data_IF_036513449819
#
_entry.id   IF_036513449819
#
_cell.length_a   1.000
_cell.length_b   1.000
_cell.length_c   1.000
_cell.angle_alpha   90.00
_cell.angle_beta   90.00
_cell.angle_gamma   90.00
#
_symmetry.space_group_name_H-M   'P 1'
#
loop_
_entity.id
_entity.type
_entity.pdbx_description
1 polymer ?
#
# COMPACT_ATOMS: atom_id res chain seq x y z
N UNK A 1 -10.14 19.97 -12.47
CA UNK A 1 -8.38 20.31 -12.30
C UNK A 1 -8.21 18.84 -10.86
N UNK A 2 -8.44 19.05 -9.81
CA UNK A 2 -8.45 18.53 -8.53
C UNK A 2 -7.84 17.10 -8.80
N UNK A 3 -8.57 16.23 -9.74
CA UNK A 3 -8.56 14.77 -10.16
C UNK A 3 -7.30 14.89 -10.20
N UNK A 4 -6.89 15.51 -11.54
CA UNK A 4 -5.70 15.26 -12.20
C UNK A 4 -4.69 15.68 -11.50
N UNK A 5 -4.54 16.77 -10.09
CA UNK A 5 -3.53 16.86 -9.33
C UNK A 5 -3.11 15.71 -8.37
N UNK A 6 -3.98 14.87 -7.98
CA UNK A 6 -4.31 13.89 -6.82
C UNK A 6 -3.38 12.82 -7.84
N UNK A 7 -4.09 12.64 -9.57
CA UNK A 7 -3.33 11.43 -9.95
C UNK A 7 -2.05 11.91 -10.06
N UNK A 8 -1.68 13.13 -10.64
CA UNK A 8 0.27 13.38 -10.92
C UNK A 8 1.28 13.04 -9.04
N UNK A 9 0.45 13.18 -8.40
CA UNK A 9 1.42 13.28 -7.45
C UNK A 9 1.43 11.41 -6.74
N UNK A 10 0.76 10.68 -7.28
CA UNK A 10 0.52 9.25 -7.16
C UNK A 10 1.38 8.71 -8.26
N UNK A 11 1.39 9.31 -9.22
CA UNK A 11 2.52 8.75 -10.09
C UNK A 11 3.72 9.04 -9.93
N UNK A 12 4.26 10.19 -9.54
CA UNK A 12 5.91 10.64 -8.81
C UNK A 12 5.91 9.28 -7.57
N UNK A 13 5.37 9.33 -6.74
CA UNK A 13 5.48 8.31 -5.55
C UNK A 13 5.67 7.21 -6.15
N UNK A 14 4.94 6.74 -6.92
CA UNK A 14 5.04 5.48 -7.96
C UNK A 14 6.73 4.86 -8.43
N UNK A 15 6.81 5.89 -9.47
CA UNK A 15 8.42 6.36 -9.94
C UNK A 15 9.10 6.14 -9.52
N UNK A 16 9.18 6.87 -7.90
CA UNK A 16 10.13 7.40 -6.71
C UNK A 16 10.53 5.81 -6.39
N UNK A 17 9.44 5.27 -5.51
CA UNK A 17 9.49 4.02 -4.79
C UNK A 17 10.08 2.75 -6.18
N UNK A 18 9.67 2.21 -7.19
CA UNK A 18 9.91 1.72 -8.34
C UNK A 18 11.38 1.58 -8.81
N UNK A 19 12.21 2.96 -9.26
CA UNK A 19 13.39 3.09 -9.27
C UNK A 19 14.79 3.06 -7.94
N UNK A 20 13.80 3.17 -6.83
CA UNK A 20 14.59 2.85 -5.23
C UNK A 20 14.84 1.28 -5.21
N UNK A 21 14.16 0.48 -5.75
CA UNK A 21 13.30 -1.12 -5.79
C UNK A 21 14.81 -1.71 -6.43
N UNK A 22 16.43 -1.37 -5.44
CA UNK A 22 17.29 -2.01 -6.60
C UNK A 22 17.01 -3.58 -5.79
N UNK A 23 16.70 -4.62 -6.31
CA UNK A 23 17.05 -6.28 -6.05
C UNK A 23 18.06 -6.69 -6.28
N UNK A 24 19.07 -5.93 -6.86
CA UNK A 24 20.54 -6.43 -7.15
C UNK A 24 21.28 -6.72 -5.98
N UNK A 25 21.95 -7.16 -5.67
CA UNK A 25 22.92 -7.39 -4.55
C UNK A 25 23.88 -6.29 -5.53
N UNK A 26 24.00 -5.03 -4.59
CA UNK A 26 25.48 -4.63 -4.60
C UNK A 26 26.71 -4.71 -5.28
N UNK A 27 27.38 -4.91 -6.14
CA UNK A 27 28.99 -5.27 -6.26
C UNK A 27 29.32 -5.23 -4.64
N UNK A 28 30.44 -6.06 -4.59
CA UNK A 28 30.67 -6.05 -3.39
C UNK A 28 31.93 -4.70 -3.48
N UNK A 29 31.50 -3.57 -2.30
CA UNK A 29 32.13 -2.26 -2.30
C UNK A 29 33.29 -2.65 -1.29
N UNK A 30 33.63 -3.72 -0.36
CA UNK A 30 34.51 -3.93 0.47
C UNK A 30 35.69 -5.02 -0.29
N UNK A 31 36.30 -5.62 0.82
CA UNK A 31 37.45 -6.69 0.38
C UNK A 31 36.74 -7.83 -0.43
N UNK A 32 37.79 -8.56 -0.88
CA UNK A 32 37.68 -9.48 -2.45
C UNK A 32 38.43 -10.66 -1.86
N UNK A 33 37.97 -11.37 -1.97
CA UNK A 33 38.85 -12.88 -1.41
C UNK A 33 39.04 -13.82 -2.79
N UNK A 34 40.10 -14.72 -3.29
CA UNK A 34 39.93 -15.73 -4.25
C UNK A 34 40.02 -16.50 -4.16
N UNK A 35 39.05 -17.49 -4.62
CA UNK A 35 39.19 -18.93 -3.75
C UNK A 35 39.00 -19.93 -4.80
N UNK A 36 39.65 -20.94 -5.34
CA UNK A 36 39.66 -21.00 -6.99
C UNK A 36 39.36 -20.64 -8.00
N UNK A 37 40.11 -19.28 -7.57
CA UNK A 37 39.78 -18.52 -9.17
C UNK A 37 38.63 -17.89 -9.36
N UNK A 38 38.09 -17.82 -8.31
CA UNK A 38 36.76 -16.95 -8.30
C UNK A 38 36.56 -15.96 -7.16
N UNK A 39 36.46 -15.20 -6.97
CA UNK A 39 36.45 -14.00 -6.68
C UNK A 39 35.19 -13.27 -5.66
N UNK A 40 35.21 -13.82 -4.67
CA UNK A 40 34.46 -13.83 -3.48
C UNK A 40 34.44 -12.42 -2.91
N UNK A 41 33.27 -11.53 -3.44
CA UNK A 41 33.55 -9.81 -2.61
C UNK A 41 33.09 -10.01 -1.07
N UNK A 42 33.15 -8.92 -0.07
CA UNK A 42 32.70 -8.96 1.09
C UNK A 42 32.21 -7.76 1.71
N UNK A 43 31.14 -7.37 2.07
CA UNK A 43 30.38 -6.07 2.71
C UNK A 43 29.69 -6.19 3.51
N UNK A 44 30.43 -5.56 4.62
CA UNK A 44 30.21 -5.47 6.12
C UNK A 44 29.07 -4.64 6.20
N UNK A 45 28.17 -4.51 6.66
CA UNK A 45 27.34 -3.64 7.69
C UNK A 45 27.21 -3.43 9.05
N UNK A 46 27.72 -2.09 8.84
CA UNK A 46 28.04 -1.40 10.24
C UNK A 46 27.00 -0.47 10.69
N UNK A 47 26.61 -0.80 12.24
CA UNK A 47 26.02 -0.12 13.16
C UNK A 47 26.92 0.78 14.25
N UNK A 48 27.14 2.08 14.26
CA UNK A 48 28.19 2.43 15.58
C UNK A 48 29.23 1.82 15.86
N UNK A 49 29.88 1.53 14.52
CA UNK A 49 31.30 0.49 14.97
C UNK A 49 31.14 -0.80 14.90
N UNK A 50 30.44 -1.46 15.08
CA UNK A 50 29.91 -3.11 15.20
C UNK A 50 29.54 -3.53 13.59
N UNK A 51 30.34 -4.63 13.16
CA UNK A 51 29.58 -4.77 11.93
C UNK A 51 28.16 -5.81 12.88
N UNK A 52 27.52 -5.77 12.18
CA UNK A 52 26.14 -6.03 12.43
C UNK A 52 25.19 -7.06 11.54
N UNK A 53 25.80 -7.43 10.03
CA UNK A 53 25.78 -8.16 9.34
C UNK A 53 26.98 -7.77 8.56
N UNK A 54 26.94 -9.62 7.47
CA UNK A 54 28.57 -9.41 6.28
C UNK A 54 27.38 -10.03 5.42
N UNK A 55 27.73 -9.44 4.16
CA UNK A 55 27.35 -10.07 2.93
C UNK A 55 28.30 -10.44 2.05
N UNK A 56 28.35 -11.80 1.72
CA UNK A 56 29.01 -12.48 1.13
C UNK A 56 28.53 -12.42 -0.99
N UNK A 57 29.52 -11.55 -1.61
CA UNK A 57 28.65 -11.53 -2.96
C UNK A 57 30.03 -12.77 -4.00
N UNK A 58 29.73 -13.54 -5.13
CA UNK A 58 30.07 -14.18 -5.83
C UNK A 58 29.27 -14.18 -7.13
N UNK A 59 30.43 -13.55 -8.18
CA UNK A 59 29.51 -13.88 -9.42
C UNK A 59 29.13 -15.16 -9.79
N UNK A 60 27.37 -15.06 -10.41
CA UNK A 60 26.76 -16.28 -10.68
C UNK A 60 26.61 -16.07 -12.25
N UNK A 61 26.28 -17.20 -13.00
CA UNK A 61 25.79 -17.35 -14.47
C UNK A 61 24.17 -17.82 -14.08
N UNK A 62 23.34 -16.96 -14.04
CA UNK A 62 21.94 -17.38 -13.76
C UNK A 62 20.71 -16.25 -14.49
N UNK A 63 20.10 -16.80 -15.12
CA UNK A 63 19.15 -15.97 -15.56
C UNK A 63 18.25 -15.70 -14.94
N UNK A 64 18.27 -16.51 -13.55
CA UNK A 64 16.85 -16.92 -12.38
C UNK A 64 17.26 -15.16 -11.31
N UNK A 65 16.37 -14.69 -11.27
CA UNK A 65 15.94 -13.82 -10.08
C UNK A 65 15.15 -14.65 -8.82
N UNK A 66 16.37 -14.68 -7.81
CA UNK A 66 15.73 -15.60 -6.77
C UNK A 66 16.13 -14.65 -5.15
N UNK A 67 15.00 -15.03 -4.42
CA UNK A 67 15.60 -15.05 -2.68
C UNK A 67 14.74 -16.19 -2.27
N UNK A 68 16.35 -16.90 -1.35
CA UNK A 68 15.69 -18.03 -0.39
C UNK A 68 15.53 -17.28 0.81
N UNK A 69 14.86 -17.70 1.81
CA UNK A 69 14.76 -17.63 3.54
C UNK A 69 14.79 -18.17 4.19
N UNK A 70 14.61 -17.89 5.62
CA UNK A 70 14.25 -18.72 6.47
C UNK A 70 12.38 -18.76 6.31
N UNK A 71 11.66 -19.88 6.01
CA UNK A 71 10.46 -19.37 6.19
C UNK A 71 9.77 -18.97 7.23
N UNK A 72 8.96 -17.89 7.34
CA UNK A 72 8.31 -17.28 8.64
C UNK A 72 7.32 -17.72 9.18
N UNK A 73 6.71 -17.93 10.18
CA UNK A 73 5.57 -17.88 10.49
C UNK A 73 4.28 -17.32 9.48
N UNK A 74 4.54 -16.16 9.19
CA UNK A 74 3.47 -15.43 8.19
C UNK A 74 3.29 -16.22 7.17
N UNK A 75 5.04 -16.61 6.34
CA UNK A 75 4.44 -17.46 5.03
C UNK A 75 3.80 -18.93 4.94
N UNK A 76 4.09 -19.37 6.54
CA UNK A 76 3.67 -20.62 6.60
C UNK A 76 1.67 -20.54 7.25
N UNK A 77 1.17 -19.51 7.34
CA UNK A 77 -0.09 -18.79 7.60
C UNK A 77 -0.83 -18.73 5.30
N UNK A 78 0.25 -17.93 4.83
CA UNK A 78 -0.36 -17.58 3.48
C UNK A 78 -0.21 -18.98 2.80
N UNK A 79 0.81 -20.01 3.23
CA UNK A 79 0.75 -21.50 2.27
C UNK A 79 -0.51 -22.17 2.89
N UNK A 80 -0.90 -22.19 4.07
CA UNK A 80 -2.10 -23.08 4.34
C UNK A 80 -3.66 -21.75 3.88
N UNK A 81 -3.20 -20.99 3.87
CA UNK A 81 -4.26 -20.47 2.92
C UNK A 81 -4.76 -20.34 1.47
N UNK A 82 -3.65 -21.50 0.77
CA UNK A 82 -3.43 -21.57 -0.71
C UNK A 82 -3.14 -19.74 -1.82
N UNK A 83 -2.44 -19.04 -0.89
CA UNK A 83 -2.33 -17.96 -1.43
C UNK A 83 -0.83 -18.17 -2.20
N UNK A 84 0.01 -18.74 -1.50
CA UNK A 84 1.01 -19.14 -2.08
C UNK A 84 1.61 -20.36 -2.59
N UNK A 85 1.51 -20.81 -3.53
CA UNK A 85 1.93 -21.86 -4.72
C UNK A 85 3.61 -21.97 -4.55
N UNK A 86 4.21 -23.00 -3.50
CA UNK A 86 5.45 -23.05 -3.46
C UNK A 86 5.51 -23.85 -3.97
N UNK A 87 6.71 -24.21 -5.04
CA UNK A 87 6.80 -25.59 -5.09
C UNK A 87 7.73 -26.76 -4.20
N UNK A 88 6.97 -27.66 -3.46
CA UNK A 88 7.48 -28.65 -2.24
C UNK A 88 8.54 -29.70 -3.75
N UNK A 89 10.25 -29.16 -2.69
CA UNK A 89 10.76 -30.44 -2.94
C UNK A 89 10.87 -31.96 -2.66
N UNK A 90 9.84 -31.61 -1.68
CA UNK A 90 9.98 -33.57 -1.68
C UNK A 90 10.97 -33.69 -0.62
N UNK A 91 11.61 -32.63 -0.34
CA UNK A 91 12.36 -32.96 0.92
C UNK A 91 11.73 -32.24 1.63
N UNK A 92 11.43 -32.84 2.87
CA UNK A 92 10.95 -32.38 4.39
C UNK A 92 12.04 -31.38 5.26
N UNK A 93 13.25 -31.81 5.16
CA UNK A 93 13.57 -30.92 5.90
C UNK A 93 14.21 -29.25 5.25
N UNK A 94 14.64 -30.02 3.55
CA UNK A 94 14.54 -28.51 3.23
C UNK A 94 13.03 -27.38 3.14
N UNK A 95 12.22 -28.27 2.91
CA UNK A 95 10.65 -27.57 2.19
C UNK A 95 10.24 -26.90 3.83
N UNK A 96 10.32 -27.25 5.12
CA UNK A 96 9.89 -26.86 6.90
C UNK A 96 11.06 -25.00 6.81
N UNK A 97 12.29 -25.53 6.18
CA UNK A 97 13.39 -24.65 6.83
C UNK A 97 13.67 -22.86 5.58
N UNK A 98 13.69 -23.44 4.13
CA UNK A 98 13.57 -22.77 3.26
C UNK A 98 12.50 -22.43 2.20
N UNK A 99 12.04 -21.01 2.33
CA UNK A 99 11.24 -20.40 1.40
C UNK A 99 11.81 -19.84 0.30
N UNK A 100 11.39 -20.00 -1.24
CA UNK A 100 11.84 -20.17 -1.91
C UNK A 100 10.80 -18.69 -3.23
N UNK A 101 11.37 -17.61 -2.90
CA UNK A 101 10.90 -16.79 -3.58
C UNK A 101 11.64 -16.53 -5.04
N UNK A 102 11.01 -17.22 -6.51
CA UNK A 102 11.29 -16.62 -7.39
C UNK A 102 10.02 -16.68 -8.44
N UNK A 103 10.47 -15.97 -9.52
CA UNK A 103 9.46 -15.82 -10.26
C UNK A 103 9.63 -17.12 -11.80
N UNK A 104 10.44 -17.79 -11.59
CA UNK A 104 11.39 -19.14 -12.81
C UNK A 104 10.39 -19.75 -12.18
N UNK A 105 9.71 -20.48 -12.26
CA UNK A 105 9.27 -22.25 -12.17
C UNK A 105 10.48 -22.72 -12.39
N UNK A 106 11.09 -22.44 -13.67
CA UNK A 106 12.29 -23.72 -13.74
C UNK A 106 13.46 -23.61 -12.77
N UNK A 107 13.90 -22.29 -12.72
CA UNK A 107 14.88 -22.81 -11.59
C UNK A 107 13.95 -23.26 -10.17
N UNK A 108 13.07 -22.98 -9.64
CA UNK A 108 12.27 -23.83 -8.27
C UNK A 108 12.60 -25.32 -8.54
N UNK A 109 11.77 -25.21 -10.09
CA UNK A 109 11.94 -27.08 -10.44
C UNK A 109 13.12 -27.69 -10.57
N UNK A 110 14.55 -26.83 -10.84
CA UNK A 110 15.62 -27.32 -11.30
C UNK A 110 16.22 -27.63 -9.23
N UNK A 111 16.12 -26.85 -8.61
CA UNK A 111 16.06 -26.74 -7.56
C UNK A 111 15.53 -27.89 -6.64
N UNK A 112 14.33 -28.29 -7.25
CA UNK A 112 13.83 -29.37 -6.33
C UNK A 112 14.31 -30.87 -6.93
N UNK A 113 15.23 -30.69 -7.63
CA UNK A 113 15.80 -31.67 -8.43
C UNK A 113 16.89 -32.06 -8.35
N UNK A 114 18.12 -31.19 -7.95
CA UNK A 114 18.80 -31.05 -7.31
C UNK A 114 19.20 -31.37 -5.84
N UNK A 115 19.51 -32.62 -5.23
CA UNK A 115 20.03 -32.44 -4.16
C UNK A 115 21.35 -31.90 -3.44
N UNK A 116 22.19 -31.62 -4.86
CA UNK A 116 23.16 -30.87 -3.70
C UNK A 116 23.36 -29.54 -3.66
N UNK A 117 22.59 -29.06 -4.35
CA UNK A 117 22.19 -27.87 -4.07
C UNK A 117 21.05 -27.25 -2.90
N UNK A 118 20.07 -28.23 -2.38
CA UNK A 118 19.64 -28.18 -1.51
C UNK A 118 20.08 -28.08 -0.44
N UNK A 119 21.30 -29.14 -0.34
CA UNK A 119 22.00 -29.43 1.10
C UNK A 119 23.14 -28.30 1.29
N UNK A 120 23.46 -28.26 -0.18
CA UNK A 120 24.22 -26.38 0.27
C UNK A 120 23.58 -25.56 0.71
N UNK A 121 22.48 -25.25 -0.08
CA UNK A 121 21.24 -23.56 0.74
C UNK A 121 21.08 -24.21 2.24
N UNK A 122 20.55 -25.60 2.45
CA UNK A 122 20.70 -25.92 4.27
C UNK A 122 21.62 -25.62 4.99
N UNK A 123 23.19 -26.04 4.53
CA UNK A 123 24.37 -25.87 5.25
C UNK A 123 24.82 -23.94 5.53
N UNK A 124 24.17 -23.23 4.28
CA UNK A 124 24.48 -21.95 4.45
C UNK A 124 23.21 -20.97 5.58
N UNK A 125 22.08 -22.12 5.23
CA UNK A 125 21.16 -21.60 6.69
C UNK A 125 21.25 -21.78 8.30
N UNK A 126 21.94 -23.06 7.89
CA UNK A 126 22.49 -24.23 9.41
C UNK A 126 23.04 -22.80 10.24
N UNK A 127 24.79 -22.35 9.16
CA UNK A 127 25.84 -21.74 9.62
C UNK A 127 25.01 -20.29 9.80
N UNK A 128 24.04 -19.95 9.89
CA UNK A 128 23.56 -18.00 10.12
C UNK A 128 23.00 -17.52 9.41
N UNK A 129 22.81 -18.02 8.01
CA UNK A 129 22.83 -16.85 6.94
C UNK A 129 21.17 -16.75 7.20
N UNK A 130 20.49 -15.41 6.81
CA UNK A 130 19.68 -14.80 7.04
C UNK A 130 18.62 -14.98 5.75
N UNK A 131 19.37 -15.01 4.32
CA UNK A 131 18.81 -14.85 3.16
C UNK A 131 19.98 -15.59 2.13
N UNK A 132 19.67 -15.73 1.02
CA UNK A 132 20.55 -16.05 0.08
C UNK A 132 19.69 -15.73 -1.18
N UNK A 133 20.29 -14.57 -2.09
CA UNK A 133 19.57 -13.66 -3.04
C UNK A 133 20.63 -13.86 -4.47
N UNK A 134 19.69 -14.50 -5.53
CA UNK A 134 20.32 -14.29 -6.69
C UNK A 134 19.95 -13.35 -7.68
N UNK A 135 20.81 -13.02 -8.64
CA UNK A 135 20.58 -12.01 -9.38
C UNK A 135 21.12 -12.42 -11.00
N UNK A 136 20.99 -12.05 -12.14
CA UNK A 136 21.56 -12.19 -13.31
C UNK A 136 23.06 -12.34 -13.41
N UNK A 137 23.72 -12.14 -12.57
CA UNK A 137 25.31 -11.56 -12.45
C UNK A 137 26.04 -12.10 -10.99
N UNK A 138 25.00 -12.35 -9.64
CA UNK A 138 25.51 -12.04 -8.50
C UNK A 138 24.83 -13.23 -7.99
N UNK A 139 25.17 -14.10 -7.06
CA UNK A 139 24.48 -14.42 -5.64
C UNK A 139 25.28 -13.57 -4.80
N UNK A 140 24.25 -13.79 -3.80
CA UNK A 140 24.83 -12.68 -2.58
C UNK A 140 23.78 -13.54 -1.23
N UNK A 141 24.98 -13.57 -0.24
CA UNK A 141 24.55 -14.38 1.34
C UNK A 141 24.53 -13.58 2.17
N UNK A 142 23.70 -13.16 3.39
CA UNK A 142 23.92 -12.28 4.25
C UNK A 142 24.05 -12.74 5.10
N UNK A 143 24.81 -13.11 6.42
CA UNK A 143 24.72 -13.47 7.80
C UNK A 143 24.44 -12.46 8.55
N UNK A 144 24.33 -12.56 9.71
CA UNK A 144 24.53 -11.97 10.81
C UNK A 144 25.83 -11.86 11.58
N UNK A 145 26.22 -10.55 12.27
CA UNK A 145 27.27 -10.64 12.71
C UNK A 145 28.46 -10.69 11.68
N UNK A 146 29.64 -10.41 11.96
CA UNK A 146 30.88 -10.35 11.06
C UNK A 146 31.36 -12.21 10.73
N UNK A 147 31.37 -11.86 9.39
CA UNK A 147 31.54 -13.31 8.85
C UNK A 147 33.43 -12.80 7.78
N UNK A 148 33.34 -12.06 8.01
CA UNK A 148 34.46 -11.19 6.93
C UNK A 148 35.71 -12.07 6.71
N UNK A 149 36.16 -13.00 8.07
CA UNK A 149 37.28 -14.08 8.05
C UNK A 149 37.02 -15.11 7.95
N UNK A 150 35.75 -15.67 7.69
CA UNK A 150 34.93 -16.68 7.64
C UNK A 150 35.95 -17.79 6.32
N UNK A 151 36.93 -18.47 5.91
CA UNK A 151 36.52 -19.22 4.78
C UNK A 151 35.90 -20.30 4.47
N UNK A 152 35.46 -20.91 5.63
CA UNK A 152 34.46 -21.63 5.38
C UNK A 152 33.21 -21.45 4.29
N UNK A 153 32.99 -20.24 5.30
CA UNK A 153 31.56 -19.88 4.68
C UNK A 153 32.12 -19.09 3.55
N UNK A 154 33.01 -18.65 2.74
CA UNK A 154 33.28 -18.29 1.68
C UNK A 154 33.34 -19.22 0.44
N UNK A 155 33.89 -20.37 1.15
CA UNK A 155 34.16 -21.72 -0.41
C UNK A 155 32.68 -22.30 -0.01
N UNK A 156 31.98 -22.32 0.80
CA UNK A 156 30.64 -23.06 0.76
C UNK A 156 29.27 -22.23 -0.08
N UNK A 157 29.45 -20.82 -0.39
CA UNK A 157 28.84 -19.95 -1.08
C UNK A 157 29.35 -19.89 -2.40
N UNK A 158 30.70 -20.01 -2.73
CA UNK A 158 31.16 -19.99 -4.15
C UNK A 158 30.95 -21.84 -4.73
N UNK A 159 30.87 -22.92 -4.13
CA UNK A 159 30.61 -23.65 -4.42
C UNK A 159 28.91 -23.90 -4.34
N UNK A 160 27.81 -23.11 -3.95
CA UNK A 160 26.91 -22.75 -3.87
C UNK A 160 26.73 -22.60 -5.30
N UNK A 161 27.20 -21.01 -5.25
CA UNK A 161 26.98 -20.66 -6.88
C UNK A 161 27.71 -21.27 -7.95
N UNK A 162 28.46 -21.75 -7.94
CA UNK A 162 29.17 -22.99 -9.27
C UNK A 162 27.41 -23.82 -9.49
N UNK A 163 27.32 -24.70 -8.40
CA UNK A 163 26.36 -25.07 -8.84
C UNK A 163 24.75 -24.53 -9.65
N UNK A 164 24.62 -23.91 -8.60
CA UNK A 164 23.02 -23.14 -9.51
C UNK A 164 23.68 -22.37 -10.90
N UNK A 165 24.69 -22.13 -11.14
CA UNK A 165 25.06 -21.50 -12.54
C UNK A 165 25.10 -22.34 -13.38
N UNK A 166 25.37 -23.87 -13.24
CA UNK A 166 25.71 -24.71 -14.04
C UNK A 166 23.35 -25.23 -14.59
N UNK A 167 23.12 -25.32 -13.37
CA UNK A 167 21.79 -25.17 -13.64
C UNK A 167 20.89 -24.64 -14.62
N UNK A 168 20.87 -23.45 -14.64
CA UNK A 168 20.18 -22.17 -15.51
C UNK A 168 20.34 -22.32 -17.39
N UNK A 169 21.69 -23.37 -17.50
CA UNK A 169 21.87 -23.37 -18.85
C UNK A 169 20.92 -23.86 -19.66
N UNK A 170 20.44 -24.94 -19.04
CA UNK A 170 18.88 -25.28 -19.56
C UNK A 170 16.99 -24.50 -19.28
N UNK A 171 17.59 -23.69 -19.05
CA UNK A 171 16.20 -22.56 -18.86
C UNK A 171 16.28 -21.82 -20.15
N UNK A 172 15.53 -22.26 -20.88
CA UNK A 172 15.08 -21.53 -22.41
C UNK A 172 13.96 -20.86 -21.89
N UNK A 173 14.01 -19.57 -22.07
CA UNK A 173 12.77 -18.37 -21.52
C UNK A 173 12.26 -18.53 -20.25
N UNK A 174 11.80 -17.16 -19.20
CA UNK A 174 11.30 -16.02 -20.07
C UNK A 174 12.00 -14.98 -19.10
N UNK A 175 12.66 -13.80 -19.76
CA UNK A 175 13.13 -12.45 -19.38
C UNK A 175 12.14 -11.49 -18.37
N UNK A 176 11.15 -11.77 -19.02
CA UNK A 176 10.00 -10.96 -18.36
C UNK A 176 9.00 -11.72 -17.36
N UNK A 177 9.09 -11.17 -15.51
CA UNK A 177 7.83 -11.80 -14.57
C UNK A 177 6.60 -11.42 -14.79
N UNK A 178 5.85 -12.12 -15.57
CA UNK A 178 4.52 -12.70 -15.94
C UNK A 178 3.57 -11.59 -14.73
N UNK A 179 4.06 -11.53 -13.87
CA UNK A 179 3.32 -10.86 -12.53
C UNK A 179 3.69 -9.17 -12.00
N UNK A 180 4.99 -8.97 -12.92
CA UNK A 180 5.67 -7.60 -12.92
C UNK A 180 4.63 -6.63 -12.93
N UNK A 181 3.95 -6.67 -14.44
CA UNK A 181 2.75 -5.69 -14.84
C UNK A 181 1.73 -5.43 -13.87
N UNK A 182 1.36 -7.00 -13.28
CA UNK A 182 -0.08 -6.68 -12.41
C UNK A 182 0.61 -6.02 -10.93
N UNK A 183 1.49 -6.53 -10.62
CA UNK A 183 2.01 -5.73 -9.07
C UNK A 183 1.88 -4.18 -9.65
N UNK A 184 2.65 -3.45 -10.83
CA UNK A 184 2.51 -2.72 -11.14
C UNK A 184 1.03 -1.96 -11.12
N UNK A 185 0.24 -2.29 -12.00
CA UNK A 185 -1.33 -1.69 -11.80
C UNK A 185 -1.76 -2.19 -10.31
N UNK A 186 -1.57 -3.06 -9.68
CA UNK A 186 -2.13 -3.07 -8.27
C UNK A 186 -1.76 -1.90 -7.41
N UNK A 187 -0.50 -2.08 -7.37
CA UNK A 187 0.14 -0.78 -6.64
C UNK A 187 -0.45 0.74 -6.94
N UNK A 188 -0.52 0.81 -8.73
CA UNK A 188 -0.78 2.04 -9.00
C UNK A 188 -2.43 2.27 -8.42
N UNK A 189 -3.04 1.49 -8.55
CA UNK A 189 -4.70 1.49 -8.08
C UNK A 189 -4.59 1.32 -6.56
N UNK A 190 -3.73 1.06 -5.77
CA UNK A 190 -3.63 1.29 -4.36
C UNK A 190 -3.51 2.35 -3.59
N UNK A 191 -2.58 2.88 -4.61
CA UNK A 191 -1.78 4.06 -4.10
C UNK A 191 -2.71 5.47 -4.26
N UNK A 192 -3.36 4.96 -5.78
CA UNK A 192 -4.44 6.37 -6.74
C UNK A 192 -5.48 6.51 -5.24
N UNK A 193 -6.31 5.43 -4.60
CA UNK A 193 -7.21 5.44 -3.97
C UNK A 193 -7.04 5.82 -2.72
N UNK A 194 -5.14 5.91 -1.50
CA UNK A 194 -4.83 5.82 -0.47
C UNK A 194 -4.75 7.96 -1.21
N UNK A 195 -4.32 7.89 -2.11
CA UNK A 195 -4.56 9.68 -2.85
C UNK A 195 -5.51 10.37 -2.54
N UNK A 196 -6.63 9.55 -3.08
CA UNK A 196 -7.90 10.29 -3.13
C UNK A 196 -8.59 10.67 -1.94
N UNK A 197 -8.44 8.88 -0.89
CA UNK A 197 -8.82 8.99 0.70
C UNK A 197 -8.01 10.27 1.35
N UNK A 198 -6.69 10.78 0.71
CA UNK A 198 -6.12 11.80 1.56
C UNK A 198 -6.03 13.08 1.42
N UNK A 199 -6.43 12.95 0.30
CA UNK A 199 -6.95 14.71 -0.14
C UNK A 199 -8.20 15.03 -0.01
N UNK A 200 -9.02 13.93 0.12
CA UNK A 200 -10.33 13.82 0.60
C UNK A 200 -10.53 14.40 2.40
N UNK A 201 -9.86 14.06 2.88
CA UNK A 201 -9.20 14.19 4.32
C UNK A 201 -9.16 15.23 4.60
N UNK A 202 -7.88 16.18 3.82
CA UNK A 202 -7.45 17.40 4.05
C UNK A 202 -8.32 18.05 3.41
N UNK A 203 -9.62 18.04 2.31
CA UNK A 203 -10.75 18.93 1.96
C UNK A 203 -11.39 18.89 3.45
N UNK A 204 -11.76 17.71 3.87
CA UNK A 204 -12.92 17.93 5.17
C UNK A 204 -12.30 18.43 6.18
N UNK A 205 -11.07 18.44 6.31
CA UNK A 205 -10.17 18.94 7.52
C UNK A 205 -10.06 20.57 7.43
N UNK A 206 -9.94 20.80 6.20
CA UNK A 206 -9.33 22.50 6.01
C UNK A 206 -11.08 23.47 5.41
N UNK A 207 -12.02 22.72 4.75
CA UNK A 207 -13.37 23.04 4.09
C UNK A 207 -14.34 22.36 4.59
N UNK A 208 -14.32 22.27 6.15
CA UNK A 208 -15.62 21.70 6.46
C UNK A 208 -16.92 22.38 6.32
N UNK A 209 -18.03 22.07 5.22
CA UNK A 209 -19.07 22.71 4.57
C UNK A 209 -19.89 21.44 5.00
N UNK A 210 -21.11 21.88 5.74
CA UNK A 210 -21.82 21.11 6.27
C UNK A 210 -23.05 20.55 4.49
N UNK A 211 -22.33 19.96 4.07
CA UNK A 211 -23.47 19.44 3.03
C UNK A 211 -24.67 18.78 2.77
N UNK A 212 -24.14 17.66 3.89
CA UNK A 212 -25.16 16.70 4.01
C UNK A 212 -26.09 17.26 5.75
N UNK A 213 -27.64 16.84 5.51
CA UNK A 213 -28.32 16.99 6.42
C UNK A 213 -28.11 15.73 7.91
N UNK A 214 -28.00 14.80 7.72
CA UNK A 214 -27.67 13.83 7.90
C UNK A 214 -26.32 13.17 7.86
N UNK A 215 -25.14 13.75 8.68
CA UNK A 215 -23.60 13.43 8.82
C UNK A 215 -23.44 12.23 9.32
N UNK A 216 -24.48 11.46 10.09
CA UNK A 216 -24.29 10.44 10.58
C UNK A 216 -24.44 8.73 9.70
N UNK A 217 -25.45 9.62 8.86
CA UNK A 217 -25.83 8.50 7.65
C UNK A 217 -24.91 8.30 6.92
N UNK A 218 -24.36 9.46 6.91
CA UNK A 218 -22.96 9.74 5.49
C UNK A 218 -21.75 8.86 6.32
N UNK A 219 -21.34 9.01 7.12
CA UNK A 219 -20.30 8.66 7.90
C UNK A 219 -20.69 7.05 8.50
N UNK A 220 -21.86 6.23 8.55
CA UNK A 220 -21.69 4.60 8.53
C UNK A 220 -22.14 3.90 7.15
N UNK A 221 -22.64 4.77 6.34
CA UNK A 221 -22.80 4.12 5.18
C UNK A 221 -21.28 4.60 4.33
N UNK A 222 -21.07 5.09 4.56
CA UNK A 222 -19.87 5.61 3.49
C UNK A 222 -18.49 5.02 3.95
N UNK A 223 -18.32 4.57 5.45
CA UNK A 223 -17.53 3.41 6.25
C UNK A 223 -18.08 2.01 5.26
N UNK A 224 -19.11 1.78 5.03
CA UNK A 224 -19.94 0.84 4.73
C UNK A 224 -19.06 0.32 3.51
N UNK A 225 -19.56 1.28 2.66
CA UNK A 225 -18.87 1.38 1.00
C UNK A 225 -17.58 1.31 1.26
N UNK A 226 -16.53 1.87 2.05
CA UNK A 226 -14.80 1.75 2.01
C UNK A 226 -15.28 0.42 2.18
N UNK A 227 -15.26 -0.03 3.47
CA UNK A 227 -15.40 -1.50 3.81
C UNK A 227 -15.38 -2.77 2.46
N UNK A 228 -16.48 -2.29 1.97
CA UNK A 228 -16.55 -3.55 0.91
C UNK A 228 -15.71 -3.33 -0.30
N UNK A 229 -15.95 -1.75 -0.59
CA UNK A 229 -14.88 -1.98 -1.95
C UNK A 229 -13.27 -2.42 -1.34
N UNK A 230 -13.00 -2.26 0.18
CA UNK A 230 -11.84 -2.45 0.69
C UNK A 230 -11.43 -4.23 0.17
N UNK A 231 -12.66 -4.65 0.88
CA UNK A 231 -13.36 -6.29 0.71
C UNK A 231 -12.72 -7.01 -0.67
N UNK A 232 -13.06 -6.27 -1.53
CA UNK A 232 -13.55 -6.62 -2.85
C UNK A 232 -12.48 -6.64 -3.66
N UNK A 233 -11.36 -5.52 -3.63
CA UNK A 233 -10.49 -5.37 -4.14
C UNK A 233 -8.89 -6.60 -3.35
N UNK A 234 -9.18 -6.26 -2.13
CA UNK A 234 -8.65 -7.51 -1.79
C UNK A 234 -8.68 -9.04 -2.00
N UNK A 235 -10.15 -9.74 -2.36
CA UNK A 235 -10.47 -10.66 -2.87
C UNK A 235 -9.58 -10.64 -4.24
N UNK A 236 -10.07 -9.43 -5.27
CA UNK A 236 -9.06 -9.21 -6.64
C UNK A 236 -7.72 -9.46 -6.10
N UNK A 237 -6.94 -9.11 -5.88
CA UNK A 237 -5.49 -8.90 -5.60
C UNK A 237 -5.09 -10.16 -5.51
N UNK A 238 -5.69 -11.18 -4.36
CA UNK A 238 -5.56 -12.48 -4.32
C UNK A 238 -6.32 -13.29 -5.52
N UNK A 239 -6.70 -12.78 -6.64
CA UNK A 239 -7.12 -13.73 -7.34
C UNK A 239 -6.12 -13.16 -8.55
N UNK A 240 -5.71 -12.37 -9.48
CA UNK A 240 -4.78 -11.66 -9.70
C UNK A 240 -3.23 -12.54 -9.60
N UNK A 241 -2.96 -12.63 -7.83
CA UNK A 241 -1.44 -13.44 -7.41
C UNK A 241 -1.18 -14.47 -7.25
N UNK A 242 -2.90 -15.15 -7.19
CA UNK A 242 -2.88 -16.81 -7.04
C UNK A 242 -1.77 -17.36 -8.01
N UNK A 243 -0.74 -18.06 -6.91
CA UNK A 243 0.74 -18.82 -7.58
C UNK A 243 1.69 -17.53 -7.81
N UNK A 244 1.57 -16.64 -7.25
CA UNK A 244 2.55 -15.77 -6.84
C UNK A 244 3.80 -15.89 -5.84
N UNK A 245 4.51 -15.90 -5.81
CA UNK A 245 5.70 -15.90 -4.38
C UNK A 245 5.53 -14.44 -4.20
N UNK A 246 5.05 -13.35 -5.12
CA UNK A 246 5.54 -12.33 -4.21
C UNK A 246 4.18 -11.99 -4.16
N UNK A 247 2.60 -12.56 -4.33
CA UNK A 247 1.82 -11.99 -4.20
C UNK A 247 1.31 -11.82 -2.39
N UNK A 248 1.64 -12.57 -1.32
CA UNK A 248 1.61 -12.18 0.01
C UNK A 248 2.13 -11.18 0.58
N UNK A 249 3.39 -10.67 -0.03
CA UNK A 249 3.70 -9.05 0.39
C UNK A 249 2.95 -8.15 -0.15
N UNK A 250 2.34 -8.45 -1.90
CA UNK A 250 1.67 -7.00 -2.46
C UNK A 250 0.13 -7.43 -1.44
N UNK A 251 -0.36 -8.20 -0.69
CA UNK A 251 -1.23 -8.57 -0.36
C UNK A 251 -1.30 -7.96 1.17
N UNK A 252 -0.35 -8.30 1.88
CA UNK A 252 -0.44 -7.26 3.29
C UNK A 252 0.41 -5.64 2.98
N UNK A 253 1.19 -5.70 2.18
CA UNK A 253 0.93 -4.14 1.64
C UNK A 253 -0.04 -3.77 1.43
N UNK A 254 -1.10 -3.82 0.87
CA UNK A 254 -2.18 -3.40 -0.22
C UNK A 254 -3.37 -3.45 1.34
N UNK A 255 -3.45 -4.31 2.18
CA UNK A 255 -4.51 -4.71 2.97
C UNK A 255 -4.24 -3.58 4.31
N UNK A 256 -3.19 -2.98 4.08
CA UNK A 256 -2.74 -2.16 5.07
C UNK A 256 -2.84 -0.86 5.09
N UNK A 257 -2.84 -0.64 3.35
CA UNK A 257 -3.04 0.65 2.63
C UNK A 257 -4.59 0.94 2.60
N UNK A 258 -4.88 0.12 1.96
CA UNK A 258 -6.78 0.21 1.85
C UNK A 258 -7.55 0.10 3.07
N UNK A 259 -7.11 -0.76 4.17
CA UNK A 259 -7.78 -0.74 5.24
C UNK A 259 -7.70 0.75 5.93
N UNK A 260 -6.34 1.17 5.52
CA UNK A 260 -6.28 3.23 6.33
C UNK A 260 -7.20 3.67 5.61
N UNK A 261 -6.97 3.77 4.51
CA UNK A 261 -7.60 5.06 3.06
C UNK A 261 -8.76 4.78 2.97
N UNK A 262 -9.49 3.34 2.61
CA UNK A 262 -10.63 3.08 2.15
C UNK A 262 -12.13 3.33 3.77
N UNK A 263 -11.54 3.90 4.32
CA UNK A 263 -12.54 4.09 5.71
C UNK A 263 -13.14 5.63 5.14
N UNK A 264 -12.14 6.53 5.31
CA UNK A 264 -12.01 7.87 4.77
C UNK A 264 -12.37 7.71 3.28
N UNK A 265 -11.64 7.52 2.42
CA UNK A 265 -12.38 7.10 1.13
C UNK A 265 -13.66 6.98 0.54
N UNK A 266 -13.82 6.06 1.62
CA UNK A 266 -15.55 5.44 1.14
C UNK A 266 -16.27 6.68 1.60
N UNK A 267 -16.33 7.40 2.81
CA UNK A 267 -17.11 8.31 2.79
C UNK A 267 -16.94 9.49 1.82
N UNK A 268 -16.15 10.24 1.71
CA UNK A 268 -16.16 10.80 0.21
C UNK A 268 -16.79 10.09 -0.89
N UNK A 269 -16.16 8.87 -1.70
CA UNK A 269 -16.90 8.48 -2.50
C UNK A 269 -18.77 8.30 -2.61
N UNK A 270 -18.83 8.22 -0.98
CA UNK A 270 -20.41 7.78 -0.60
C UNK A 270 -21.28 9.04 -1.31
N UNK A 271 -20.25 10.91 -0.36
CA UNK A 271 -20.98 12.17 -0.81
C UNK A 271 -20.84 12.58 -2.34
N UNK A 272 -19.65 12.08 -3.19
CA UNK A 272 -19.31 12.49 -3.95
C UNK A 272 -20.28 11.50 -5.37
N UNK A 273 -20.41 10.31 -4.87
CA UNK A 273 -21.94 9.58 -5.75
C UNK A 273 -22.94 9.91 -5.47
N UNK A 274 -23.56 10.41 -4.23
CA UNK A 274 -24.56 10.76 -3.83
C UNK A 274 -25.17 12.06 -4.26
N UNK A 275 -24.33 13.05 -4.05
CA UNK A 275 -24.24 14.17 -4.95
C UNK A 275 -24.15 14.47 -6.29
N UNK A 276 -23.22 14.04 -7.15
CA UNK A 276 -23.11 14.32 -8.67
C UNK A 276 -24.01 13.26 -9.19
N UNK A 277 -24.77 11.94 -8.57
CA UNK A 277 -25.76 11.48 -9.55
C UNK A 277 -27.33 12.11 -8.83
N UNK A 278 -27.43 12.72 -8.21
CA UNK A 278 -28.49 13.00 -7.98
C UNK A 278 -29.59 13.97 -8.46
N UNK A 279 -30.47 13.20 -9.48
CA UNK A 279 -31.29 13.88 -10.39
C UNK A 279 -32.65 14.87 -9.85
N UNK A 280 -32.99 14.35 -8.84
CA UNK A 280 -33.88 14.79 -7.62
C UNK A 280 -34.31 16.40 -8.52
N UNK A 281 -36.13 16.81 -8.29
CA UNK A 281 -35.96 18.20 -7.63
C UNK A 281 -35.32 19.24 -6.48
N UNK A 282 -35.04 20.23 -6.77
CA UNK A 282 -34.54 20.60 -5.93
C UNK A 282 -35.91 21.44 -5.02
N UNK A 283 -35.81 20.43 -3.47
CA UNK A 283 -36.64 21.13 -2.42
C UNK A 283 -36.08 22.53 -1.96
N UNK A 284 -37.01 23.69 -2.33
CA UNK A 284 -36.68 25.04 -1.23
C UNK A 284 -37.37 25.11 -0.31
N UNK A 285 -36.46 25.57 0.49
CA UNK A 285 -37.47 25.83 2.19
C UNK A 285 -36.70 27.26 2.39
N UNK A 286 -37.87 27.85 2.89
CA UNK A 286 -37.57 28.94 3.85
C UNK A 286 -37.19 28.76 4.94
N UNK A 287 -35.97 30.01 5.67
CA UNK A 287 -35.53 29.60 7.01
C UNK A 287 -34.73 31.20 7.56
N UNK A 288 -35.59 30.91 8.88
CA UNK A 288 -35.53 32.77 9.56
C UNK A 288 -34.25 32.42 10.63
N UNK A 289 -32.89 32.99 10.16
CA UNK A 289 -32.03 32.93 10.64
C UNK A 289 -31.76 33.99 12.00
N UNK A 290 -31.78 32.77 12.85
CA UNK A 290 -31.81 33.83 15.00
C UNK A 290 -30.42 34.75 14.74
N UNK A 291 -29.44 34.07 14.42
CA UNK A 291 -28.37 34.01 15.11
C UNK A 291 -27.44 34.12 13.98
N UNK A 292 -26.13 34.78 13.74
CA UNK A 292 -25.17 34.30 12.92
C UNK A 292 -24.12 34.50 13.91
N UNK A 293 -23.32 32.97 14.20
CA UNK A 293 -22.01 32.98 14.73
C UNK A 293 -20.56 32.61 14.48
N UNK A 294 -19.51 32.92 14.63
CA UNK A 294 -18.32 32.61 14.61
C UNK A 294 -17.63 31.84 15.76
N UNK A 295 -17.37 30.76 15.76
CA UNK A 295 -16.62 29.59 16.99
C UNK A 295 -15.39 29.80 16.61
N UNK A 296 -14.73 30.30 17.26
CA UNK A 296 -13.15 30.18 17.91
C UNK A 296 -12.58 28.65 18.32
N UNK A 297 -11.90 28.48 17.29
CA UNK A 297 -11.06 26.73 18.15
C UNK A 297 -9.27 27.26 18.16
N UNK A 298 -9.14 27.13 19.53
CA UNK A 298 -7.42 27.21 19.95
C UNK A 298 -6.84 26.10 19.31
N UNK A 299 -5.88 25.98 18.07
CA UNK A 299 -4.99 24.75 17.73
C UNK A 299 -3.54 25.04 18.23
N UNK A 300 -2.68 24.15 17.90
CA UNK A 300 -1.99 23.60 18.75
C UNK A 300 -0.37 24.89 18.32
N UNK A 301 0.21 25.11 19.69
CA UNK A 301 1.04 26.82 19.24
C UNK A 301 0.40 28.05 19.04
N UNK A 302 -0.84 27.79 19.97
CA UNK A 302 -1.27 29.62 19.92
C UNK A 302 -1.99 29.41 18.13
N UNK A 303 -2.24 28.76 17.58
CA UNK A 303 -2.67 29.03 16.34
C UNK A 303 -4.80 29.06 16.46
N UNK A 304 -4.95 30.32 15.74
CA UNK A 304 -6.33 30.54 16.09
C UNK A 304 -7.13 30.09 14.84
N UNK A 305 -8.29 29.33 14.85
CA UNK A 305 -9.03 29.13 13.38
C UNK A 305 -10.70 29.25 13.76
N UNK A 306 -11.28 29.88 12.80
CA UNK A 306 -12.69 30.19 13.15
C UNK A 306 -13.81 29.05 11.92
N UNK A 307 -14.90 28.92 12.82
CA UNK A 307 -16.23 27.90 12.14
C UNK A 307 -17.13 28.96 12.28
N UNK A 308 -17.88 28.93 11.10
CA UNK A 308 -19.11 30.11 10.68
C UNK A 308 -20.19 28.77 10.91
N UNK A 309 -21.41 29.45 11.83
CA UNK A 309 -22.79 28.89 11.64
C UNK A 309 -23.84 29.72 11.61
N UNK A 310 -24.88 29.38 11.50
CA UNK A 310 -26.34 29.66 11.55
C UNK A 310 -27.50 28.95 12.20
N UNK A 311 -27.35 29.76 13.12
CA UNK A 311 -28.92 29.35 14.23
C UNK A 311 -30.03 29.47 13.29
N UNK A 312 -31.00 28.78 13.06
CA UNK A 312 -32.70 28.64 12.39
C UNK A 312 -33.31 28.49 13.66
N UNK A 313 -34.32 29.62 12.83
CA UNK A 313 -35.70 29.21 13.22
C UNK A 313 -36.38 27.64 13.04
N UNK A 314 -36.84 27.24 14.66
CA UNK A 314 -37.76 25.73 14.16
C UNK A 314 -38.78 26.35 12.81
N UNK A 315 -38.90 25.17 12.16
CA UNK A 315 -39.89 25.26 11.52
C UNK A 315 -41.45 25.70 11.85
N UNK A 316 -42.27 26.31 10.97
CA UNK A 316 -43.32 26.89 11.37
C UNK A 316 -44.25 25.54 10.94
N UNK A 317 -43.95 24.93 9.94
CA UNK A 317 -44.61 23.52 9.67
C UNK A 317 -43.81 22.26 9.32
N UNK A 318 -44.29 21.33 9.64
CA UNK A 318 -43.81 20.25 9.40
C UNK A 318 -43.26 20.06 7.74
N UNK A 319 -41.82 19.54 7.65
CA UNK A 319 -40.90 19.49 6.22
C UNK A 319 -40.65 18.50 5.32
N UNK A 320 -40.79 18.40 4.54
CA UNK A 320 -40.47 17.55 3.94
C UNK A 320 -39.04 16.84 4.02
N UNK A 321 -37.85 17.51 4.48
CA UNK A 321 -36.46 17.45 4.56
C UNK A 321 -36.14 18.06 6.00
N UNK A 322 -35.80 17.65 7.17
CA UNK A 322 -35.43 18.65 8.59
C UNK A 322 -34.05 18.89 8.30
N UNK A 323 -33.90 20.36 8.21
CA UNK A 323 -32.90 21.20 8.37
C UNK A 323 -32.19 21.15 9.85
N UNK A 324 -31.05 21.01 10.03
CA UNK A 324 -30.56 20.95 11.86
C UNK A 324 -30.83 22.36 11.94
N UNK A 325 -30.72 22.62 12.91
CA UNK A 325 -31.07 23.97 13.98
C UNK A 325 -30.08 24.64 13.78
N UNK A 326 -28.92 24.42 13.38
CA UNK A 326 -27.46 25.41 13.38
C UNK A 326 -26.81 24.44 12.16
N UNK A 327 -26.45 25.21 11.03
CA UNK A 327 -26.12 24.53 9.91
C UNK A 327 -24.25 25.67 10.08
N UNK A 328 -23.06 24.55 9.51
CA UNK A 328 -22.04 25.51 9.16
C UNK A 328 -21.84 26.25 7.81
N UNK A 329 -21.50 26.90 7.72
CA UNK A 329 -21.67 27.68 6.22
C UNK A 329 -20.02 28.06 5.99
N UNK A 330 -19.83 28.29 4.88
CA UNK A 330 -18.54 28.96 4.17
C UNK A 330 -18.44 30.44 4.87
N UNK A 331 -17.07 31.02 5.14
CA UNK A 331 -16.69 31.92 5.50
C UNK A 331 -17.46 33.35 4.44
N UNK A 332 -17.20 33.10 3.19
CA UNK A 332 -17.99 33.64 2.26
C UNK A 332 -19.38 33.76 2.42
N UNK A 333 -20.14 33.07 2.67
CA UNK A 333 -21.66 32.39 2.91
C UNK A 333 -21.67 33.66 4.03
N UNK A 334 -20.79 33.50 5.08
CA UNK A 334 -21.21 34.00 6.81
C UNK A 334 -21.22 35.69 6.69
N UNK A 335 -20.15 35.94 5.38
CA UNK A 335 -19.73 37.53 5.37
C UNK A 335 -20.62 38.21 4.45
N UNK A 336 -21.26 37.18 3.43
CA UNK A 336 -22.63 37.61 2.87
C UNK A 336 -23.58 38.01 3.63
N UNK A 337 -23.60 37.07 4.54
CA UNK A 337 -25.25 37.60 5.22
C UNK A 337 -25.95 39.28 5.30
N UNK A 338 -25.47 40.06 5.51
CA UNK A 338 -25.67 41.36 5.75
C UNK A 338 -26.64 42.39 6.09
N UNK A 339 -26.86 41.27 7.27
CA UNK A 339 -28.02 41.73 7.94
C UNK A 339 -29.81 41.60 7.47
N UNK A 340 -29.26 40.19 6.17
CA UNK A 340 -30.54 39.55 5.90
C UNK A 340 -30.67 38.70 7.23
N UNK A 341 -32.07 38.46 7.26
CA UNK A 341 -32.62 37.80 8.15
C UNK A 341 -33.46 36.50 7.70
N UNK A 342 -33.47 36.30 6.51
CA UNK A 342 -33.89 34.99 6.00
C UNK A 342 -32.76 34.19 4.74
N UNK A 343 -32.91 32.98 5.19
CA UNK A 343 -32.11 32.23 3.95
C UNK A 343 -33.18 30.98 3.12
N UNK A 344 -33.04 30.65 2.06
CA UNK A 344 -33.74 30.03 1.27
C UNK A 344 -32.91 28.68 1.09
N UNK A 345 -32.70 28.10 1.50
CA UNK A 345 -32.22 26.32 1.55
C UNK A 345 -32.52 25.36 0.21
N UNK A 346 -31.33 25.27 -0.72
CA UNK A 346 -31.90 24.36 -2.05
C UNK A 346 -31.56 23.71 -1.35
N UNK A 347 -32.69 22.40 -1.41
CA UNK A 347 -32.25 21.02 -0.97
C UNK A 347 -32.35 19.58 -2.00
N UNK A 348 -31.23 18.76 -2.24
CA UNK A 348 -30.96 17.61 -2.89
C UNK A 348 -31.50 16.59 -1.77
N UNK A 349 -32.51 15.60 -2.39
CA UNK A 349 -32.81 14.49 -1.96
C UNK A 349 -31.60 13.50 -1.82
N UNK A 350 -30.58 13.69 -2.91
CA UNK A 350 -29.68 12.85 -2.51
C UNK A 350 -29.49 11.22 -3.44
N UNK A 351 -28.71 10.61 -4.32
CA UNK A 351 -29.13 9.47 -5.30
C UNK A 351 -29.34 8.68 -3.84
N UNK A 352 -28.66 7.94 -3.64
CA UNK A 352 -28.78 7.41 -2.20
C UNK A 352 -29.95 7.72 -1.06
N UNK A 353 -30.51 8.19 -1.20
CA UNK A 353 -31.70 9.18 -0.54
C UNK A 353 -30.85 9.30 1.10
N UNK A 354 -30.12 10.24 0.95
CA UNK A 354 -29.73 10.82 1.48
C UNK A 354 -29.22 12.50 1.71
N UNK A 355 -30.03 13.63 2.37
CA UNK A 355 -30.37 14.87 1.87
C UNK A 355 -29.31 15.54 2.19
N UNK A 356 -28.93 16.59 1.44
CA UNK A 356 -28.21 17.53 1.14
C UNK A 356 -28.44 18.34 1.05
N UNK A 357 -27.75 19.75 1.32
CA UNK A 357 -27.79 20.95 0.78
C UNK A 357 -27.17 21.46 -0.60
N UNK A 358 -27.94 22.08 -1.58
CA UNK A 358 -27.40 22.05 -2.72
C UNK A 358 -27.24 23.72 -2.92
N UNK A 359 -27.27 24.76 -1.85
CA UNK A 359 -27.00 25.93 -2.24
C UNK A 359 -27.56 26.74 -1.38
N UNK A 360 -27.76 28.05 -0.73
CA UNK A 360 -28.01 28.91 0.11
C UNK A 360 -27.99 30.07 -0.21
N UNK A 361 -29.18 30.24 0.11
CA UNK A 361 -29.37 31.96 -1.08
C UNK A 361 -29.72 33.12 0.09
N UNK A 362 -29.19 33.93 0.53
CA UNK A 362 -30.01 35.10 1.50
C UNK A 362 -30.45 36.12 0.88
N UNK A 363 -31.73 36.10 1.70
CA UNK A 363 -32.73 37.07 1.03
C UNK A 363 -33.19 38.34 2.11
#
# INVERSE_FOLDING_TARGET
MIILAKLFVALCALVYRYSKRKFSPAPAAGHSYSIDGITCGVSPREHKGKITATLLTVPLRSKAVFKLSQESLVDRIFKRVGLATEIQTGDQAFDTRVYIASDSTAFSREVSLDGESRRLILNLFTAGARFIQGDRDHLGVQFAGDETTNTGLKALVIKLARQLGDMDRNVIGEGRDPFFLKAVAVECLVYGLATYASVSFFEWQFMPEDVHLDSFAVLTRGIGVGVAAAVALLIGIILIFKGSSRGHRILVESALILGLSLPVGGIALYTDLNTALDQSATIVQERTIYEAYRQEHRGRKGRTYYSYHLLLAAPEAPEELSIPGSVRVSASEFYSLQGRKRARFGLGRGFFNTPWIRGIDFL
#
